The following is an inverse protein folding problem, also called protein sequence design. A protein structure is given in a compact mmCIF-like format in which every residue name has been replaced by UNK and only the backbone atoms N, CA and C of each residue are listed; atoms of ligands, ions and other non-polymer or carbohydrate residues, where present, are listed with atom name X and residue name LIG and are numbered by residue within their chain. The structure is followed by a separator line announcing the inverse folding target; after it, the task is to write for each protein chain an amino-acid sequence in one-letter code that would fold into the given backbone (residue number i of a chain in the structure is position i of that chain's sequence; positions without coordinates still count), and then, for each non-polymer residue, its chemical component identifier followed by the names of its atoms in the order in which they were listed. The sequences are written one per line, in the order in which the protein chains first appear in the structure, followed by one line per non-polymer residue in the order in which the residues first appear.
data_IF_123190905779
#
_entry.id   IF_123190905779
#
_cell.length_a   1.000
_cell.length_b   1.000
_cell.length_c   1.000
_cell.angle_alpha   90.00
_cell.angle_beta   90.00
_cell.angle_gamma   90.00
#
_symmetry.space_group_name_H-M   'P 1'
#
loop_
_entity.id
_entity.type
_entity.pdbx_description
1 polymer ?
#
# COMPACT_ATOMS: atom_id res chain seq x y z
N UNK A 1 50.77 -27.83 -0.64
CA UNK A 1 50.77 -26.71 -1.95
C UNK A 1 49.28 -27.55 -2.44
N UNK A 2 47.85 -27.57 -2.32
CA UNK A 2 47.08 -27.59 -2.96
C UNK A 2 45.60 -26.51 -2.13
N UNK A 3 44.97 -25.92 -3.25
CA UNK A 3 44.53 -25.03 -2.32
C UNK A 3 42.77 -25.33 -1.85
N UNK A 4 42.31 -24.54 -0.89
CA UNK A 4 40.81 -24.99 -0.56
C UNK A 4 40.27 -24.49 -1.61
N UNK A 5 39.11 -25.07 -2.13
CA UNK A 5 37.98 -24.61 -2.91
C UNK A 5 36.83 -24.15 -1.75
N UNK A 6 36.89 -22.94 -2.27
CA UNK A 6 35.79 -22.03 -1.37
C UNK A 6 34.65 -21.72 -2.50
N UNK A 7 33.48 -22.72 -2.12
CA UNK A 7 31.97 -22.80 -2.84
C UNK A 7 31.05 -22.66 -1.76
N UNK A 8 31.00 -21.72 -1.23
CA UNK A 8 29.91 -20.98 -0.65
C UNK A 8 28.81 -21.40 -1.46
N UNK A 9 27.82 -22.71 -1.98
CA UNK A 9 26.43 -22.70 -2.36
C UNK A 9 25.90 -21.48 -1.66
N UNK A 10 25.50 -20.46 -2.55
CA UNK A 10 24.21 -18.92 -1.23
C UNK A 10 23.12 -20.03 -1.76
N UNK A 11 22.19 -20.14 -0.46
CA UNK A 11 21.55 -21.21 -0.32
C UNK A 11 19.97 -20.36 -1.28
N UNK A 12 19.87 -21.02 -2.26
CA UNK A 12 18.21 -20.16 -3.23
C UNK A 12 17.61 -20.17 -2.06
N UNK A 13 16.96 -18.93 -1.59
CA UNK A 13 15.57 -18.80 -0.88
C UNK A 13 14.55 -19.49 -1.70
N UNK A 14 14.08 -20.51 -0.55
CA UNK A 14 12.42 -21.31 -1.06
C UNK A 14 11.89 -20.29 -1.96
N UNK A 15 11.26 -20.50 -3.52
CA UNK A 15 10.62 -19.47 -3.99
C UNK A 15 8.92 -19.88 -3.39
N UNK A 16 8.66 -19.22 -2.64
CA UNK A 16 7.21 -19.10 -1.85
C UNK A 16 6.50 -18.98 -3.32
N UNK A 17 5.56 -20.11 -3.75
CA UNK A 17 4.97 -20.04 -4.75
C UNK A 17 3.84 -18.61 -4.49
N UNK A 18 3.51 -17.35 -4.83
CA UNK A 18 2.78 -16.77 -4.51
C UNK A 18 1.28 -17.62 -4.45
N UNK A 19 0.54 -16.96 -3.72
CA UNK A 19 -0.70 -17.23 -3.71
C UNK A 19 -1.63 -17.45 -5.02
N UNK A 20 -1.91 -18.90 -5.49
CA UNK A 20 -2.51 -19.02 -6.79
C UNK A 20 -3.95 -18.21 -6.05
N UNK A 21 -4.65 -17.23 -7.84
CA UNK A 21 -5.73 -16.57 -7.35
C UNK A 21 -7.28 -17.94 -6.80
N UNK A 22 -8.06 -17.63 -5.88
CA UNK A 22 -8.93 -18.78 -6.14
C UNK A 22 -9.43 -18.90 -6.73
N UNK A 23 -9.90 -20.31 -7.54
CA UNK A 23 -10.53 -20.20 -8.83
C UNK A 23 -11.90 -20.20 -7.97
N UNK A 24 -12.94 -19.56 -9.25
CA UNK A 24 -14.31 -19.15 -9.05
C UNK A 24 -14.75 -19.92 -9.90
N UNK A 25 -15.48 -20.85 -9.24
CA UNK A 25 -16.35 -22.61 -9.48
C UNK A 25 -17.66 -21.55 -10.27
N UNK A 26 -18.34 -20.79 -9.97
CA UNK A 26 -19.47 -20.41 -10.48
C UNK A 26 -19.07 -19.32 -11.89
N UNK A 27 -17.94 -18.63 -11.61
CA UNK A 27 -17.52 -17.94 -13.12
C UNK A 27 -17.21 -18.80 -14.33
N UNK A 28 -16.29 -20.06 -13.70
CA UNK A 28 -16.00 -21.30 -14.76
C UNK A 28 -17.57 -21.60 -15.39
N UNK A 29 -18.38 -21.84 -14.26
CA UNK A 29 -19.49 -22.31 -15.32
C UNK A 29 -20.28 -21.67 -16.01
N UNK A 30 -20.46 -20.43 -16.15
CA UNK A 30 -21.14 -19.39 -16.79
C UNK A 30 -20.22 -19.17 -17.85
N UNK A 31 -19.16 -19.45 -17.64
CA UNK A 31 -18.12 -19.43 -18.98
C UNK A 31 -18.35 -20.48 -20.10
N UNK A 32 -18.84 -21.61 -19.16
CA UNK A 32 -18.51 -23.02 -20.20
C UNK A 32 -20.17 -22.99 -20.82
N UNK A 33 -21.26 -22.50 -20.16
CA UNK A 33 -22.58 -21.73 -21.10
C UNK A 33 -22.56 -21.07 -21.91
N UNK A 34 -21.91 -20.00 -21.73
CA UNK A 34 -22.16 -18.80 -23.07
C UNK A 34 -21.33 -19.27 -23.89
N UNK A 35 -19.93 -20.41 -23.91
CA UNK A 35 -19.44 -20.50 -24.92
C UNK A 35 -19.78 -22.12 -25.74
N UNK A 36 -20.70 -22.55 -24.93
CA UNK A 36 -21.74 -23.81 -25.53
C UNK A 36 -23.33 -22.97 -26.16
N UNK A 37 -23.60 -22.08 -25.66
CA UNK A 37 -24.65 -20.82 -26.73
C UNK A 37 -24.37 -20.16 -27.27
N UNK A 38 -22.83 -20.26 -27.99
CA UNK A 38 -22.31 -19.14 -28.67
C UNK A 38 -22.96 -19.68 -30.26
N UNK A 39 -23.87 -18.67 -30.96
CA UNK A 39 -24.58 -19.26 -32.19
C UNK A 39 -25.67 -19.75 -31.98
N UNK A 40 -25.97 -20.37 -31.04
CA UNK A 40 -27.72 -20.47 -30.77
C UNK A 40 -28.83 -19.51 -30.84
N UNK A 41 -29.72 -20.19 -31.17
CA UNK A 41 -30.97 -19.86 -31.40
C UNK A 41 -31.91 -19.94 -29.83
N UNK A 42 -32.89 -18.99 -29.91
CA UNK A 42 -34.06 -19.19 -28.22
C UNK A 42 -34.66 -20.75 -28.19
N UNK A 43 -34.80 -21.38 -29.91
CA UNK A 43 -35.01 -22.98 -29.26
C UNK A 43 -34.26 -23.75 -29.18
N UNK A 44 -32.72 -23.79 -29.92
CA UNK A 44 -32.29 -24.43 -29.57
C UNK A 44 -30.83 -24.52 -28.07
N UNK A 45 -31.11 -22.94 -27.31
CA UNK A 45 -31.19 -22.58 -25.88
C UNK A 45 -32.44 -23.08 -24.70
N UNK A 46 -33.55 -23.00 -25.48
CA UNK A 46 -34.27 -23.71 -24.32
C UNK A 46 -34.09 -24.87 -24.64
N UNK A 47 -33.80 -25.91 -25.53
CA UNK A 47 -33.64 -27.34 -25.10
C UNK A 47 -32.76 -27.77 -24.41
N UNK A 48 -30.97 -26.90 -24.86
CA UNK A 48 -30.34 -26.74 -23.51
C UNK A 48 -30.93 -26.71 -22.06
N UNK A 49 -31.54 -26.26 -21.80
CA UNK A 49 -31.99 -25.44 -20.41
C UNK A 49 -32.66 -26.74 -20.08
N UNK A 50 -33.40 -27.19 -20.74
CA UNK A 50 -34.22 -28.33 -20.35
C UNK A 50 -33.20 -29.18 -19.94
N UNK A 51 -32.09 -30.07 -20.78
CA UNK A 51 -30.99 -30.76 -20.50
C UNK A 51 -30.72 -30.51 -19.13
N UNK A 52 -30.16 -29.57 -19.04
CA UNK A 52 -29.48 -28.57 -17.92
C UNK A 52 -30.72 -29.51 -16.88
N UNK A 53 -31.62 -29.31 -16.51
CA UNK A 53 -32.53 -29.28 -15.91
C UNK A 53 -33.05 -30.72 -15.58
N UNK A 54 -32.96 -31.25 -15.98
CA UNK A 54 -32.98 -32.76 -15.90
C UNK A 54 -31.41 -33.17 -15.48
N UNK A 55 -30.15 -32.63 -15.82
CA UNK A 55 -29.03 -32.90 -15.23
C UNK A 55 -29.27 -32.75 -13.81
N UNK A 56 -29.54 -31.33 -13.73
CA UNK A 56 -29.44 -30.56 -11.69
C UNK A 56 -30.72 -31.85 -11.09
N UNK A 57 -31.97 -32.06 -11.66
CA UNK A 57 -32.66 -33.25 -11.00
C UNK A 57 -31.69 -34.42 -10.80
N UNK A 58 -31.18 -35.29 -11.83
CA UNK A 58 -30.39 -36.28 -11.58
C UNK A 58 -29.08 -36.19 -10.17
N UNK A 59 -28.82 -35.34 -10.58
CA UNK A 59 -27.76 -34.83 -9.81
C UNK A 59 -27.88 -34.50 -7.96
N UNK A 60 -29.51 -33.64 -7.81
CA UNK A 60 -29.80 -33.41 -6.85
C UNK A 60 -30.13 -34.93 -6.16
N UNK A 61 -30.33 -35.96 -6.47
CA UNK A 61 -30.00 -37.15 -5.46
C UNK A 61 -28.53 -37.78 -5.33
N UNK A 62 -27.70 -37.33 -5.24
CA UNK A 62 -26.78 -37.81 -4.48
C UNK A 62 -26.51 -36.53 -3.65
N UNK A 63 -26.26 -36.93 -2.50
CA UNK A 63 -25.48 -36.53 -1.57
C UNK A 63 -24.38 -35.68 -1.41
N UNK A 64 -23.67 -35.67 -2.42
CA UNK A 64 -22.46 -35.66 -2.32
C UNK A 64 -22.23 -34.24 -3.02
N UNK A 65 -23.43 -33.84 -3.61
CA UNK A 65 -23.38 -32.33 -4.56
C UNK A 65 -24.27 -31.14 -3.89
N UNK A 66 -24.23 -31.29 -2.59
CA UNK A 66 -25.17 -29.56 -2.21
C UNK A 66 -24.56 -28.46 -2.48
N UNK A 67 -23.18 -28.73 -2.52
CA UNK A 67 -22.00 -27.55 -2.59
C UNK A 67 -21.61 -27.09 -4.13
N UNK A 68 -22.47 -27.87 -5.17
CA UNK A 68 -22.08 -27.76 -6.36
C UNK A 68 -22.27 -26.32 -7.01
N UNK A 69 -21.52 -24.99 -6.57
CA UNK A 69 -21.57 -23.95 -6.63
C UNK A 69 -21.57 -23.75 -8.44
N UNK A 70 -20.76 -24.54 -8.96
CA UNK A 70 -20.50 -24.47 -10.75
C UNK A 70 -21.40 -24.77 -11.53
N UNK A 71 -22.47 -25.91 -10.94
CA UNK A 71 -23.70 -26.59 -11.53
C UNK A 71 -24.86 -25.47 -11.57
N UNK A 72 -24.97 -25.36 -10.05
CA UNK A 72 -25.52 -24.03 -9.93
C UNK A 72 -25.61 -22.40 -10.78
N UNK A 73 -24.33 -22.14 -10.97
CA UNK A 73 -23.97 -21.38 -12.18
C UNK A 73 -24.14 -21.37 -13.47
N UNK A 74 -23.96 -22.73 -13.76
CA UNK A 74 -24.42 -23.11 -15.44
C UNK A 74 -25.59 -23.21 -15.17
N UNK A 75 -26.47 -23.85 -14.97
CA UNK A 75 -28.04 -23.80 -14.94
C UNK A 75 -28.63 -22.39 -14.50
N UNK A 76 -28.61 -21.28 -13.65
CA UNK A 76 -28.77 -19.74 -13.37
C UNK A 76 -28.61 -19.43 -14.89
N UNK A 77 -26.98 -19.33 -15.96
CA UNK A 77 -26.84 -18.74 -17.26
C UNK A 77 -27.52 -19.21 -17.95
N UNK A 78 -27.80 -20.70 -17.99
CA UNK A 78 -29.17 -20.95 -19.32
C UNK A 78 -30.26 -20.64 -19.06
N UNK A 79 -30.90 -20.49 -17.91
CA UNK A 79 -31.29 -19.33 -17.35
C UNK A 79 -31.91 -18.42 -18.09
N UNK A 80 -31.24 -17.53 -17.76
CA UNK A 80 -30.42 -15.94 -18.30
C UNK A 80 -30.66 -16.27 -19.39
N UNK A 81 -29.97 -16.72 -20.50
CA UNK A 81 -29.96 -16.57 -21.80
C UNK A 81 -31.01 -17.11 -22.26
N UNK A 82 -32.02 -17.78 -22.10
CA UNK A 82 -33.37 -18.28 -22.82
C UNK A 82 -34.26 -17.45 -22.57
N UNK A 83 -34.47 -16.31 -21.46
CA UNK A 83 -34.84 -15.14 -20.99
C UNK A 83 -34.17 -14.05 -22.24
N UNK A 84 -32.96 -13.60 -22.14
CA UNK A 84 -32.29 -13.12 -23.05
C UNK A 84 -32.82 -13.01 -24.44
N UNK A 85 -32.91 -14.42 -25.08
CA UNK A 85 -33.34 -14.53 -26.28
C UNK A 85 -35.08 -15.08 -26.63
N UNK A 86 -35.72 -14.81 -25.42
CA UNK A 86 -37.39 -14.85 -25.68
C UNK A 86 -37.61 -13.30 -25.89
N UNK A 87 -37.12 -12.55 -25.61
CA UNK A 87 -37.19 -10.96 -25.66
C UNK A 87 -36.44 -10.22 -27.07
N UNK A 88 -36.00 -11.26 -27.63
CA UNK A 88 -34.80 -11.11 -28.87
C UNK A 88 -36.02 -11.12 -30.15
N UNK A 89 -35.34 -10.25 -30.73
CA UNK A 89 -36.29 -10.47 -32.23
C UNK A 89 -35.74 -11.85 -33.01
N UNK A 90 -36.91 -12.56 -33.94
CA UNK A 90 -36.96 -13.83 -34.70
C UNK A 90 -35.60 -13.96 -35.50
N UNK A 91 -34.99 -15.03 -35.78
CA UNK A 91 -34.00 -15.38 -35.77
C UNK A 91 -32.48 -14.53 -35.23
N UNK A 92 -32.74 -14.00 -33.92
CA UNK A 92 -31.32 -13.41 -33.05
C UNK A 92 -30.79 -14.76 -33.09
N UNK A 93 -29.73 -15.24 -32.96
CA UNK A 93 -28.69 -15.74 -32.33
C UNK A 93 -27.77 -15.32 -30.96
N UNK A 94 -27.52 -16.29 -30.12
CA UNK A 94 -26.56 -15.29 -29.46
C UNK A 94 -25.03 -15.28 -29.42
N UNK A 95 -24.90 -14.01 -28.86
CA UNK A 95 -23.25 -13.78 -29.46
C UNK A 95 -22.58 -12.99 -28.10
N UNK A 96 -22.10 -13.68 -27.32
CA UNK A 96 -21.39 -13.32 -26.12
C UNK A 96 -20.64 -12.11 -26.13
N UNK A 97 -20.09 -11.69 -27.51
CA UNK A 97 -19.60 -10.32 -27.61
C UNK A 97 -20.18 -9.26 -27.48
N UNK A 98 -21.40 -9.60 -27.69
CA UNK A 98 -22.31 -8.12 -27.77
C UNK A 98 -24.04 -8.44 -26.42
N UNK A 99 -23.23 -9.33 -25.79
CA UNK A 99 -24.01 -9.04 -24.16
C UNK A 99 -23.46 -8.22 -23.34
N UNK A 100 -24.46 -7.73 -22.45
CA UNK A 100 -24.03 -6.35 -22.08
C UNK A 100 -23.59 -6.47 -20.65
N UNK A 101 -24.13 -7.89 -19.74
CA UNK A 101 -23.61 -8.54 -18.73
C UNK A 101 -21.93 -9.54 -19.34
N UNK A 102 -21.80 -9.73 -20.18
CA UNK A 102 -20.69 -10.39 -20.49
C UNK A 102 -19.55 -9.08 -20.58
N UNK A 103 -20.04 -7.58 -21.47
CA UNK A 103 -18.75 -6.75 -21.57
C UNK A 103 -18.78 -6.03 -19.91
N UNK A 104 -19.59 -6.43 -18.91
CA UNK A 104 -19.59 -5.65 -17.76
C UNK A 104 -18.55 -6.69 -17.09
N UNK A 105 -18.81 -7.94 -17.32
CA UNK A 105 -17.64 -8.51 -16.11
C UNK A 105 -16.56 -8.51 -17.21
N UNK A 106 -15.88 -8.49 -18.03
CA UNK A 106 -14.76 -8.21 -18.89
C UNK A 106 -14.12 -6.80 -18.77
N UNK A 107 -15.19 -5.72 -18.42
CA UNK A 107 -14.52 -4.69 -17.93
C UNK A 107 -14.41 -4.28 -16.45
N UNK A 108 -14.95 -5.07 -15.72
CA UNK A 108 -14.44 -5.38 -14.51
C UNK A 108 -13.36 -6.38 -14.25
N UNK A 109 -12.82 -7.02 -15.00
CA UNK A 109 -11.80 -7.53 -14.68
C UNK A 109 -10.86 -7.08 -15.27
N UNK A 110 -10.89 -6.63 -16.55
CA UNK A 110 -9.94 -5.27 -16.64
C UNK A 110 -9.60 -4.64 -16.16
N UNK A 111 -10.34 -3.68 -15.29
CA UNK A 111 -10.11 -2.75 -14.36
C UNK A 111 -9.37 -3.22 -12.79
N UNK A 112 -9.86 -4.52 -12.82
CA UNK A 112 -9.26 -5.26 -11.56
C UNK A 112 -7.88 -5.95 -11.78
N UNK A 113 -7.05 -5.81 -13.38
CA UNK A 113 -6.18 -6.05 -13.61
C UNK A 113 -5.24 -4.81 -13.91
N UNK A 114 -6.15 -4.17 -14.19
CA UNK A 114 -5.21 -2.34 -14.82
C UNK A 114 -4.53 -2.07 -12.88
N UNK A 115 -5.91 -2.70 -11.94
CA UNK A 115 -5.47 -1.79 -10.54
C UNK A 115 -4.38 -2.73 -10.09
N UNK A 116 -4.06 -4.08 -9.97
CA UNK A 116 -2.85 -4.80 -9.41
C UNK A 116 -1.87 -4.66 -10.30
N UNK A 117 -1.48 -3.81 -11.67
CA UNK A 117 -0.94 -3.86 -11.84
C UNK A 117 0.00 -2.51 -11.59
N UNK A 118 -0.45 -1.46 -11.73
CA UNK A 118 -0.49 -0.74 -10.84
C UNK A 118 -0.06 -0.69 -9.27
N UNK A 119 -0.70 -1.04 -8.58
CA UNK A 119 -0.11 -1.61 -7.82
C UNK A 119 1.60 -2.39 -7.47
N UNK A 120 1.21 -3.53 -8.84
CA UNK A 120 2.82 -4.00 -8.68
C UNK A 120 4.35 -3.42 -9.45
N UNK A 121 3.60 -2.15 -10.09
CA UNK A 121 4.50 -1.16 -10.69
C UNK A 121 5.04 0.00 -9.32
N UNK A 122 3.99 -0.07 -8.62
CA UNK A 122 4.10 0.93 -7.33
C UNK A 122 5.30 0.41 -6.73
N UNK A 123 5.15 -1.11 -6.04
CA UNK A 123 5.64 -1.99 -5.26
C UNK A 123 7.35 -1.62 -5.62
N UNK A 124 7.23 -1.94 -7.21
CA UNK A 124 9.04 -2.09 -7.85
C UNK A 124 9.69 -0.48 -7.95
N UNK A 125 8.66 0.35 -7.44
CA UNK A 125 9.13 1.57 -7.55
C UNK A 125 9.79 1.80 -6.55
N UNK A 126 9.00 1.30 -4.89
CA UNK A 126 8.91 1.53 -3.67
C UNK A 126 10.56 0.64 -3.56
N UNK A 127 10.17 -0.53 -4.18
CA UNK A 127 11.73 -1.19 -4.13
C UNK A 127 12.60 -1.33 -4.46
N UNK A 128 13.21 -0.63 -5.48
CA UNK A 128 14.31 0.03 -6.40
C UNK A 128 14.69 1.10 -5.53
N UNK A 129 13.75 2.12 -5.21
CA UNK A 129 14.19 3.08 -4.19
C UNK A 129 14.46 3.09 -2.83
N UNK A 130 14.52 2.10 -2.36
CA UNK A 130 14.66 0.73 -0.95
C UNK A 130 15.92 0.55 -1.37
N UNK A 131 16.04 -0.22 -2.40
CA UNK A 131 17.78 -0.68 -2.75
C UNK A 131 18.75 0.82 -2.80
N UNK A 132 18.29 1.73 -3.57
CA UNK A 132 18.89 3.25 -3.51
C UNK A 132 19.87 3.86 -2.26
N UNK A 133 18.55 3.86 -1.46
CA UNK A 133 18.52 4.37 0.01
C UNK A 133 19.44 3.83 0.91
N UNK A 134 19.43 1.99 0.33
CA UNK A 134 20.24 1.34 1.49
C UNK A 134 21.64 1.12 0.65
N UNK A 135 22.06 1.57 -0.84
CA UNK A 135 22.89 1.67 -1.39
C UNK A 135 23.66 2.95 -0.87
N UNK A 136 23.25 4.21 -0.69
CA UNK A 136 23.53 5.37 -0.08
C UNK A 136 24.04 5.56 1.41
N UNK A 137 23.24 4.73 2.02
CA UNK A 137 23.98 4.33 3.21
C UNK A 137 24.90 3.51 3.64
N UNK A 138 25.40 2.53 2.70
CA UNK A 138 26.46 1.57 2.58
C UNK A 138 27.86 2.38 1.99
N UNK A 139 27.54 3.56 1.42
CA UNK A 139 28.28 4.33 0.74
C UNK A 139 29.34 5.64 1.94
N UNK A 140 27.82 5.51 3.35
CA UNK A 140 27.46 7.04 4.12
C UNK A 140 27.74 8.22 3.37
N UNK A 141 26.39 8.61 2.19
CA UNK A 141 26.16 9.08 1.32
C UNK A 141 24.79 9.60 1.79
N UNK A 142 24.05 9.37 2.51
CA UNK A 142 22.94 8.82 2.46
C UNK A 142 22.67 10.49 2.89
N UNK A 143 23.27 11.22 3.90
CA UNK A 143 22.52 12.54 4.08
C UNK A 143 22.93 13.74 2.95
N UNK A 144 23.70 13.41 1.98
CA UNK A 144 23.66 13.60 0.72
C UNK A 144 22.87 13.96 0.09
N UNK A 145 21.72 12.98 -0.07
CA UNK A 145 20.23 12.89 -1.09
C UNK A 145 19.36 13.56 -0.29
N UNK A 146 18.44 14.19 -1.29
CA UNK A 146 17.04 14.64 -0.86
C UNK A 146 15.92 13.80 -0.27
N UNK A 147 15.36 13.88 0.40
CA UNK A 147 13.97 12.80 0.07
C UNK A 147 12.81 13.27 -0.94
N UNK A 148 12.25 12.21 -1.37
CA UNK A 148 11.90 12.19 -2.57
C UNK A 148 10.07 12.38 -1.71
N UNK A 149 9.03 12.30 -2.53
CA UNK A 149 7.45 11.73 -2.10
C UNK A 149 7.88 10.26 -2.47
N UNK A 150 7.07 9.65 -1.17
CA UNK A 150 6.59 8.30 -0.73
C UNK A 150 7.52 7.30 -0.35
N UNK A 151 9.19 8.64 0.05
CA UNK A 151 10.10 8.20 0.90
C UNK A 151 9.95 7.33 2.29
N UNK A 152 8.19 7.66 2.85
CA UNK A 152 7.91 7.23 4.05
C UNK A 152 7.45 5.65 3.46
N UNK A 153 6.81 5.37 2.45
CA UNK A 153 6.79 3.99 2.22
C UNK A 153 7.75 3.20 2.17
N UNK A 154 9.31 3.98 1.35
CA UNK A 154 10.56 3.22 1.43
C UNK A 154 10.95 2.75 2.00
N UNK A 155 10.80 3.53 3.63
CA UNK A 155 11.22 3.08 4.92
C UNK A 155 10.77 2.14 5.53
N UNK A 156 9.01 1.84 5.07
CA UNK A 156 8.34 0.70 5.76
C UNK A 156 8.60 -0.39 4.77
N UNK A 157 9.30 -0.17 3.80
CA UNK A 157 9.36 -1.24 2.91
C UNK A 157 11.16 -2.04 3.17
N UNK A 158 11.96 -0.72 3.71
CA UNK A 158 13.17 -1.02 4.54
C UNK A 158 12.89 -2.12 5.72
N UNK A 159 12.24 -1.19 6.76
CA UNK A 159 11.99 -1.94 7.59
C UNK A 159 11.67 -3.53 7.97
N UNK A 160 10.54 -3.53 6.60
CA UNK A 160 10.23 -4.83 6.08
C UNK A 160 11.28 -6.12 5.82
N UNK A 161 12.09 -5.60 5.08
CA UNK A 161 13.76 -6.49 4.28
C UNK A 161 15.06 -6.68 5.25
N UNK A 162 14.82 -5.58 5.82
CA UNK A 162 16.54 -6.18 6.30
C UNK A 162 16.32 -5.91 8.37
N UNK A 163 15.94 -5.61 8.92
CA UNK A 163 15.58 -5.51 10.06
C UNK A 163 15.50 -4.01 10.35
N UNK A 164 15.93 -3.48 12.11
CA UNK A 164 16.31 -2.24 12.70
C UNK A 164 17.01 -2.21 12.23
N UNK A 165 18.43 -2.16 11.57
CA UNK A 165 19.94 -1.62 11.39
C UNK A 165 19.55 -0.92 10.54
N UNK A 166 18.93 -1.12 9.27
CA UNK A 166 19.01 0.08 8.25
C UNK A 166 17.84 1.18 8.67
N UNK A 167 17.22 0.91 9.08
CA UNK A 167 15.79 1.61 9.57
C UNK A 167 16.48 2.62 10.45
N UNK A 168 17.08 2.45 11.49
CA UNK A 168 18.06 3.50 12.51
C UNK A 168 18.84 4.73 11.39
N UNK A 169 19.40 4.57 10.59
CA UNK A 169 20.07 5.80 9.89
C UNK A 169 19.13 6.45 8.63
N UNK A 170 17.95 5.94 8.65
CA UNK A 170 17.15 6.08 7.39
C UNK A 170 16.03 7.17 8.57
N UNK A 171 15.54 6.62 9.65
CA UNK A 171 14.48 7.29 10.50
C UNK A 171 15.28 8.40 10.65
N UNK A 172 17.04 8.73 11.17
CA UNK A 172 17.54 9.77 11.32
C UNK A 172 17.39 10.99 10.09
N UNK A 173 17.71 10.24 9.41
CA UNK A 173 18.09 11.26 7.63
C UNK A 173 16.52 11.69 7.76
N UNK A 174 15.42 10.70 7.55
CA UNK A 174 13.88 11.59 7.40
C UNK A 174 13.81 12.51 8.33
N UNK A 175 14.04 12.67 9.85
CA UNK A 175 13.51 13.37 10.57
C UNK A 175 14.58 14.78 10.43
N UNK A 176 15.73 14.35 10.36
CA UNK A 176 16.93 16.12 9.58
C UNK A 176 15.46 16.54 8.58
N UNK A 177 15.56 15.79 7.36
CA UNK A 177 15.25 16.27 6.00
C UNK A 177 13.85 16.86 6.76
N UNK A 178 13.12 16.84 7.26
CA UNK A 178 11.71 17.14 8.35
C UNK A 178 11.97 18.34 8.80
N UNK A 179 12.96 18.38 9.80
CA UNK A 179 13.11 19.38 10.66
C UNK A 179 14.12 20.69 9.66
N UNK A 180 14.99 20.66 8.96
CA UNK A 180 15.25 21.41 7.84
C UNK A 180 14.72 21.56 6.73
N UNK A 181 13.47 21.05 6.31
CA UNK A 181 12.71 21.15 5.05
C UNK A 181 13.07 21.15 3.61
N UNK A 182 14.18 19.83 3.31
CA UNK A 182 14.60 19.58 2.41
C UNK A 182 13.58 18.63 1.62
N UNK A 183 14.15 18.96 0.21
CA UNK A 183 13.34 18.18 -0.95
C UNK A 183 11.97 18.44 -0.81
N UNK A 184 10.77 17.54 -0.92
CA UNK A 184 9.62 17.26 -0.73
C UNK A 184 8.76 18.02 0.64
N UNK A 185 9.47 17.63 1.58
CA UNK A 185 8.95 18.76 2.84
C UNK A 185 8.95 19.98 2.78
N UNK A 186 10.11 20.81 2.00
CA UNK A 186 9.37 22.49 1.66
C UNK A 186 8.54 22.55 1.70
N UNK A 187 7.16 21.92 0.89
CA UNK A 187 5.94 21.96 0.99
C UNK A 187 5.19 21.70 2.33
N UNK A 188 4.75 22.41 3.07
CA UNK A 188 4.03 22.35 3.97
C UNK A 188 2.42 20.99 3.91
N UNK A 189 2.20 20.65 3.04
CA UNK A 189 1.28 20.17 3.05
C UNK A 189 1.60 18.50 2.99
N UNK A 190 3.04 18.15 2.12
CA UNK A 190 3.78 17.31 2.09
C UNK A 190 4.19 16.90 3.63
N UNK A 191 4.64 17.55 4.66
CA UNK A 191 4.84 17.69 6.05
C UNK A 191 3.86 17.13 6.59
N UNK A 192 2.91 17.90 6.40
CA UNK A 192 1.35 17.51 7.04
C UNK A 192 1.14 15.82 6.72
N UNK A 193 0.75 15.37 5.33
CA UNK A 193 0.69 13.96 5.12
C UNK A 193 1.87 13.08 5.32
N UNK A 194 3.01 13.56 5.98
CA UNK A 194 4.22 13.00 6.18
C UNK A 194 4.06 12.22 7.96
N UNK A 195 3.05 13.74 8.35
CA UNK A 195 3.00 13.11 9.86
C UNK A 195 2.01 11.97 10.42
N UNK A 196 1.30 11.78 9.20
CA UNK A 196 0.47 10.74 9.15
C UNK A 196 0.94 9.34 9.05
N UNK A 197 2.15 9.52 8.31
CA UNK A 197 2.80 8.16 7.61
C UNK A 197 3.72 7.82 8.67
N UNK A 198 4.34 8.42 9.14
CA UNK A 198 5.96 8.37 9.94
C UNK A 198 5.60 8.41 11.39
N UNK A 199 6.02 7.53 11.86
CA UNK A 199 6.23 6.91 13.21
C UNK A 199 6.59 7.75 14.26
N UNK A 200 5.97 8.06 15.39
CA UNK A 200 5.80 8.85 16.31
C UNK A 200 7.33 9.77 17.06
N UNK A 201 8.55 8.74 17.20
CA UNK A 201 9.78 8.87 17.56
C UNK A 201 10.49 9.73 15.84
N UNK A 202 10.45 9.19 14.52
CA UNK A 202 11.14 9.97 13.67
C UNK A 202 10.55 11.41 13.85
N UNK A 203 8.77 11.88 14.07
CA UNK A 203 8.18 13.12 14.22
C UNK A 203 8.94 13.82 15.58
N UNK A 204 9.26 12.66 16.57
CA UNK A 204 9.88 13.50 17.65
C UNK A 204 10.95 14.18 17.36
N UNK A 205 12.16 13.33 16.92
CA UNK A 205 13.17 13.40 16.39
C UNK A 205 13.37 15.09 15.86
N UNK A 206 12.64 15.06 14.63
CA UNK A 206 12.34 16.14 13.69
C UNK A 206 11.78 17.67 14.54
N UNK A 207 10.64 17.08 15.38
CA UNK A 207 10.11 18.17 16.07
C UNK A 207 11.83 18.97 17.32
N UNK A 208 12.50 17.66 17.71
CA UNK A 208 13.98 18.52 18.71
C UNK A 208 14.11 19.16 17.81
N UNK A 209 15.09 18.47 16.47
CA UNK A 209 16.22 19.66 15.53
C UNK A 209 15.22 20.73 15.17
N UNK A 210 13.86 21.04 14.45
CA UNK A 210 13.35 21.90 14.33
C UNK A 210 13.58 23.13 15.47
N UNK A 211 12.84 22.88 16.66
CA UNK A 211 12.85 23.75 18.31
C UNK A 211 14.59 23.92 18.10
N UNK A 212 15.83 23.09 18.12
CA UNK A 212 17.41 23.71 18.67
C UNK A 212 17.43 24.30 17.55
N UNK A 213 17.30 24.35 16.34
CA UNK A 213 17.33 25.35 14.87
C UNK A 213 17.12 26.74 15.10
N UNK A 214 15.80 26.45 15.96
CA UNK A 214 14.85 28.04 16.23
C UNK A 214 16.02 28.65 16.94
N UNK A 215 16.14 28.24 17.88
CA UNK A 215 17.23 28.61 19.16
C UNK A 215 18.84 29.16 19.01
N UNK A 216 19.38 28.42 18.05
CA UNK A 216 20.34 28.47 17.88
C UNK A 216 20.88 28.66 16.10
N UNK A 217 20.26 29.50 15.03
CA UNK A 217 19.89 29.88 13.74
C UNK A 217 21.38 29.33 13.09
N UNK A 218 22.63 29.31 13.33
CA UNK A 218 23.94 29.46 13.23
C UNK A 218 24.56 28.32 12.95
N UNK A 219 23.96 27.15 14.13
CA UNK A 219 24.39 26.03 14.58
C UNK A 219 23.24 24.87 13.04
N UNK A 220 24.24 24.20 12.64
CA UNK A 220 23.95 23.52 11.74
C UNK A 220 23.16 21.91 12.54
N UNK A 221 21.95 21.57 11.64
CA UNK A 221 21.48 20.62 12.22
C UNK A 221 22.71 19.27 12.50
N UNK A 222 23.24 19.11 11.16
CA UNK A 222 24.55 18.43 11.59
C UNK A 222 25.19 18.23 12.81
N UNK A 223 25.29 19.69 13.40
CA UNK A 223 26.08 19.67 14.95
C UNK A 223 25.41 19.16 15.91
N UNK A 224 23.93 18.51 15.64
CA UNK A 224 23.01 18.81 16.78
C UNK A 224 23.30 16.83 17.02
N UNK A 225 24.31 16.11 16.92
CA UNK A 225 24.50 14.55 17.30
C UNK A 225 23.68 14.41 18.87
N UNK A 226 23.74 14.86 19.72
CA UNK A 226 23.30 14.96 20.95
C UNK A 226 21.81 14.71 20.97
N UNK A 227 21.03 15.59 20.13
CA UNK A 227 19.39 15.58 19.89
C UNK A 227 19.44 13.84 19.37
N UNK A 228 20.17 13.29 18.19
CA UNK A 228 19.84 12.06 17.93
C UNK A 228 19.97 11.29 19.32
N UNK A 229 20.95 11.69 19.54
CA UNK A 229 21.74 10.43 20.74
C UNK A 229 19.62 10.07 21.71
N UNK A 230 19.86 11.52 22.21
CA UNK A 230 18.35 11.50 23.46
C UNK A 230 16.93 11.18 22.44
N UNK A 231 16.81 11.41 21.41
CA UNK A 231 15.49 11.13 20.31
C UNK A 231 15.85 9.46 20.21
N UNK A 232 16.42 8.83 20.13
CA UNK A 232 16.91 7.74 20.53
C UNK A 232 16.83 6.64 21.36
N UNK A 233 17.26 7.36 22.56
CA UNK A 233 17.37 6.84 24.03
C UNK A 233 16.32 7.04 24.22
N UNK A 234 15.71 7.91 24.23
CA UNK A 234 14.34 8.84 25.49
C UNK A 234 13.78 9.51 24.37
N UNK A 235 12.94 8.73 23.36
CA UNK A 235 11.76 9.68 22.62
C UNK A 235 10.46 10.41 22.98
N UNK A 236 10.35 9.76 24.19
CA UNK A 236 8.89 11.16 24.73
C UNK A 236 9.66 12.26 25.94
N UNK A 237 10.88 11.92 26.18
CA UNK A 237 11.93 13.11 26.75
C UNK A 237 12.17 13.89 25.94
N UNK A 238 12.62 13.60 24.37
CA UNK A 238 12.89 14.43 23.35
C UNK A 238 11.76 15.00 22.34
N UNK A 239 10.28 14.37 22.57
CA UNK A 239 9.64 14.95 22.72
C UNK A 239 8.73 16.35 23.74
N UNK A 240 8.47 15.90 24.75
CA UNK A 240 8.51 16.73 25.76
C UNK A 240 9.71 17.81 25.66
N UNK A 241 10.69 18.21 25.66
CA UNK A 241 11.59 19.08 25.75
C UNK A 241 11.39 19.74 24.05
N UNK A 242 11.12 19.21 23.02
CA UNK A 242 10.63 20.17 21.70
C UNK A 242 9.77 20.92 21.85
N UNK A 243 8.92 20.30 22.69
CA UNK A 243 7.55 20.74 22.92
C UNK A 243 7.30 22.26 24.05
N UNK A 244 8.47 22.23 24.92
CA UNK A 244 9.18 22.82 25.94
C UNK A 244 9.47 24.05 25.35
N UNK A 245 10.89 23.78 24.55
CA UNK A 245 11.23 24.82 23.44
C UNK A 245 10.78 25.64 22.63
N UNK A 246 9.69 25.10 22.03
CA UNK A 246 8.75 25.67 21.13
C UNK A 246 7.75 26.32 21.49
N UNK A 247 7.28 26.43 22.58
CA UNK A 247 6.79 26.92 23.90
C UNK A 247 7.88 28.45 24.18
N UNK A 248 8.72 28.20 24.84
CA UNK A 248 10.00 29.05 25.58
C UNK A 248 9.80 30.10 24.26
N UNK A 249 10.43 29.67 23.26
CA UNK A 249 10.07 30.62 21.75
C UNK A 249 9.22 31.60 21.58
N UNK A 250 8.03 31.15 21.17
CA UNK A 250 6.34 32.01 21.32
C UNK A 250 6.37 33.02 22.18
N UNK A 251 6.70 32.49 23.11
CA UNK A 251 7.09 33.44 24.60
C UNK A 251 8.16 34.35 24.32
N UNK A 252 8.88 34.64 23.88
CA UNK A 252 10.22 35.65 24.03
C UNK A 252 10.14 36.02 22.46
N UNK A 253 9.07 35.73 21.13
CA UNK A 253 8.88 36.69 20.13
C UNK A 253 7.80 37.27 20.60
N UNK A 254 7.04 37.45 21.35
CA UNK A 254 6.00 37.86 21.75
C UNK A 254 6.16 39.13 22.75
N UNK A 255 6.66 40.34 22.71
CA UNK A 255 6.56 41.49 23.42
C UNK A 255 5.53 42.08 24.53
N UNK A 256 4.65 41.56 24.51
CA UNK A 256 3.40 42.06 25.35
C UNK A 256 3.65 40.86 26.83
N UNK A 257 4.74 40.88 27.29
CA UNK A 257 4.11 40.64 28.85
C UNK A 257 3.24 41.43 29.60
N UNK A 258 2.13 40.88 30.27
CA UNK A 258 1.32 41.97 31.53
C UNK A 258 2.56 42.10 32.47
N UNK A 259 3.08 43.39 33.09
CA UNK A 259 3.48 43.66 33.71
C UNK A 259 2.50 43.29 35.41
N UNK A 260 3.53 42.42 35.71
CA UNK A 260 2.74 41.77 37.25
C UNK A 260 2.97 42.99 37.86
N UNK A 261 2.84 43.58 38.47
CA UNK A 261 2.63 45.00 39.62
C UNK A 261 2.71 44.38 40.88
N UNK A 262 4.10 44.24 41.10
CA UNK A 262 4.08 44.21 43.09
C UNK A 262 3.87 45.26 43.65
N UNK A 263 1.93 44.97 44.05
CA UNK A 263 1.70 45.60 45.36
C UNK A 263 2.61 45.82 46.36
N UNK A 264 3.57 46.42 46.37
CA UNK A 264 4.01 46.92 47.66
C UNK A 264 3.32 48.37 48.12
N UNK A 265 2.44 48.20 49.23
CA UNK A 265 2.05 49.06 49.91
C UNK A 265 1.43 48.31 51.58
N UNK A 266 2.62 48.96 52.39
CA UNK A 266 2.50 49.12 53.54
C UNK A 266 1.69 50.60 54.07
N UNK A 267 0.78 49.94 55.08
CA UNK A 267 0.90 51.34 56.11
C UNK A 267 -0.24 50.78 56.65
#
# INVERSE_FOLDING_TARGET
MWPPGGGTRRPLAPRVAAPREPVDPARIGRRVVRRRARGMDAGAVAAALEEARFDARQDSRHEDRADDVRGRAELGEWERLHQLLADAAPGTVYDPDTDDVVQAELAADAAAAAAREAELREAARIAARADELQALRELGTLEQTEPRDGDEAVRDELTRRAGGYVQTDVDAWLAHAMAAHLGHYRDPAARDAAAGLLPPPVLTHAALLAALARLVPAADVDEMVFADQLATAEPEAAGALAAFLTRAHLEDCCPCGPSRARKRGGA
#
